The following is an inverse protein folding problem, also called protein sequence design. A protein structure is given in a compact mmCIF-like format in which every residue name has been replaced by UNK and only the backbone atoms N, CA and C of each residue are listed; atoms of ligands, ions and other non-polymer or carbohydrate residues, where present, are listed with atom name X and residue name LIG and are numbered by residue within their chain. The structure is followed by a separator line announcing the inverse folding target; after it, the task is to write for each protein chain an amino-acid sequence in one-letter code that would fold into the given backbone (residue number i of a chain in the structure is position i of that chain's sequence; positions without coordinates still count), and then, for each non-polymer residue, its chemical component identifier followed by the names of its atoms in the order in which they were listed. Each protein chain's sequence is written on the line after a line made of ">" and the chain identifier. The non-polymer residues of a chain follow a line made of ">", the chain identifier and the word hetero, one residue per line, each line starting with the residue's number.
data_IF_653389560167
#
_entry.id   IF_653389560167
#
_cell.length_a   1.000
_cell.length_b   1.000
_cell.length_c   1.000
_cell.angle_alpha   90.00
_cell.angle_beta   90.00
_cell.angle_gamma   90.00
#
_symmetry.space_group_name_H-M   'P 1'
#
loop_
_entity.id
_entity.type
_entity.pdbx_description
1 polymer ?
#
# COMPACT_ATOMS: atom_id res chain seq x y z
N UNK A 1 32.86 -46.75 106.29
CA UNK A 1 34.47 -45.78 105.37
C UNK A 1 34.14 -45.02 104.90
N UNK A 2 35.06 -43.89 104.48
CA UNK A 2 34.74 -42.50 104.32
C UNK A 2 34.41 -41.89 103.52
N UNK A 3 33.23 -41.00 103.14
CA UNK A 3 32.96 -40.00 101.93
C UNK A 3 33.50 -38.43 102.58
N UNK A 4 34.39 -38.09 103.15
CA UNK A 4 35.34 -37.22 103.38
C UNK A 4 36.01 -36.90 101.99
N UNK A 5 35.57 -36.70 100.86
CA UNK A 5 36.59 -35.94 99.71
C UNK A 5 37.01 -34.72 100.34
N UNK A 6 38.26 -34.85 100.05
CA UNK A 6 39.11 -33.61 99.59
C UNK A 6 38.40 -32.36 99.83
N UNK A 7 38.04 -31.43 100.97
CA UNK A 7 37.33 -29.84 100.52
C UNK A 7 38.29 -29.14 99.85
N UNK A 8 38.22 -28.53 98.85
CA UNK A 8 38.96 -27.98 98.36
C UNK A 8 39.39 -26.39 99.14
N UNK A 9 40.38 -26.41 99.15
CA UNK A 9 41.09 -25.11 99.98
C UNK A 9 40.22 -23.86 99.76
N UNK A 10 40.09 -23.01 100.78
CA UNK A 10 39.23 -21.75 100.37
C UNK A 10 40.02 -20.53 99.51
N UNK A 11 41.17 -20.97 99.15
CA UNK A 11 42.18 -20.05 97.76
C UNK A 11 42.36 -20.56 96.76
N UNK A 12 41.88 -22.16 97.14
CA UNK A 12 41.29 -22.44 95.51
C UNK A 12 39.89 -22.42 94.76
N UNK A 13 38.96 -22.28 95.69
CA UNK A 13 37.79 -21.31 95.62
C UNK A 13 37.86 -20.45 94.95
N UNK A 14 38.34 -19.65 95.79
CA UNK A 14 38.75 -18.18 95.38
C UNK A 14 39.23 -17.93 93.99
N UNK A 15 40.32 -18.49 93.44
CA UNK A 15 40.86 -18.29 92.60
C UNK A 15 39.67 -18.93 91.10
N UNK A 16 39.09 -19.84 91.31
CA UNK A 16 38.07 -20.66 90.75
C UNK A 16 36.69 -19.64 90.44
N UNK A 17 36.15 -18.87 91.47
CA UNK A 17 35.64 -18.09 91.72
C UNK A 17 35.93 -16.80 90.80
N UNK A 18 37.04 -16.30 90.69
CA UNK A 18 37.59 -15.29 90.29
C UNK A 18 37.62 -15.26 88.54
N UNK A 19 38.27 -17.05 87.94
CA UNK A 19 38.37 -17.27 86.90
C UNK A 19 37.19 -17.35 86.13
N UNK A 20 36.00 -17.70 87.16
CA UNK A 20 34.91 -18.06 86.33
C UNK A 20 34.16 -15.84 86.33
N UNK A 21 34.68 -15.42 86.79
CA UNK A 21 33.80 -13.95 86.85
C UNK A 21 34.83 -13.33 85.81
N UNK A 22 36.48 -13.87 85.56
CA UNK A 22 36.88 -12.94 84.21
C UNK A 22 36.00 -13.43 83.02
N UNK A 23 36.29 -14.81 82.73
CA UNK A 23 35.66 -15.72 81.67
C UNK A 23 34.34 -14.79 81.50
N UNK A 24 32.98 -15.25 82.46
CA UNK A 24 32.23 -14.69 82.11
C UNK A 24 32.47 -12.67 82.02
N UNK A 25 32.98 -11.94 82.23
CA UNK A 25 33.31 -10.48 82.20
C UNK A 25 33.67 -10.80 80.04
N UNK A 26 35.02 -11.81 79.98
CA UNK A 26 34.95 -11.77 78.90
C UNK A 26 34.44 -12.33 77.83
N UNK A 27 33.51 -13.00 78.01
CA UNK A 27 32.02 -13.61 77.46
C UNK A 27 31.01 -12.59 77.01
N UNK A 28 30.94 -11.89 78.09
CA UNK A 28 30.38 -10.92 77.74
C UNK A 28 30.93 -9.63 76.79
N UNK A 29 31.64 -9.75 77.12
CA UNK A 29 32.36 -8.47 76.21
C UNK A 29 33.05 -9.01 74.71
N UNK A 30 32.76 -10.32 74.67
CA UNK A 30 32.92 -10.63 73.23
C UNK A 30 31.43 -10.93 72.17
N UNK A 31 30.52 -11.35 73.29
CA UNK A 31 28.85 -11.37 73.09
C UNK A 31 28.42 -10.00 72.76
N UNK A 32 28.60 -8.80 73.23
CA UNK A 32 28.27 -7.39 73.25
C UNK A 32 28.86 -7.01 71.58
N UNK A 33 30.48 -6.93 71.49
CA UNK A 33 31.13 -7.18 70.00
C UNK A 33 30.19 -7.96 69.31
N UNK A 34 30.09 -9.02 68.90
CA UNK A 34 29.48 -9.85 68.23
C UNK A 34 28.23 -9.07 67.75
N UNK A 35 27.24 -9.03 68.99
CA UNK A 35 25.92 -8.45 68.66
C UNK A 35 25.96 -6.97 67.55
N UNK A 36 26.73 -6.30 68.33
CA UNK A 36 27.36 -4.89 67.86
C UNK A 36 27.45 -5.25 66.13
N UNK A 37 28.57 -6.16 66.01
CA UNK A 37 28.76 -6.57 64.91
C UNK A 37 27.78 -7.14 63.76
N UNK A 38 26.76 -7.75 64.72
CA UNK A 38 25.58 -8.03 63.73
C UNK A 38 24.53 -7.25 63.50
N UNK A 39 24.56 -6.70 64.45
CA UNK A 39 23.18 -5.03 64.02
C UNK A 39 23.92 -4.34 63.04
N UNK A 40 25.24 -4.11 62.96
CA UNK A 40 25.73 -3.45 62.00
C UNK A 40 25.91 -3.90 60.85
N UNK A 41 25.81 -5.34 60.72
CA UNK A 41 25.59 -6.05 59.48
C UNK A 41 24.28 -5.88 59.21
N UNK A 42 23.04 -5.69 59.95
CA UNK A 42 22.10 -5.90 59.44
C UNK A 42 21.48 -4.67 59.01
N UNK A 43 22.01 -3.15 59.86
CA UNK A 43 21.75 -2.49 59.43
C UNK A 43 22.36 -1.91 57.90
N UNK A 44 23.47 -2.81 57.54
CA UNK A 44 24.36 -2.73 55.91
C UNK A 44 23.31 -3.65 55.12
N UNK A 45 23.00 -4.52 55.16
CA UNK A 45 21.91 -5.36 54.45
C UNK A 45 20.95 -4.54 54.16
N UNK A 46 20.37 -3.84 55.09
CA UNK A 46 18.99 -3.09 55.10
C UNK A 46 18.88 -2.26 54.34
N UNK A 47 19.73 -1.30 54.43
CA UNK A 47 20.45 -0.42 53.88
C UNK A 47 20.64 -0.40 52.25
N UNK A 48 21.06 -1.66 52.29
CA UNK A 48 21.61 -2.22 50.52
C UNK A 48 20.02 -2.43 49.89
N UNK A 49 19.34 -3.40 50.79
CA UNK A 49 18.15 -3.81 50.40
C UNK A 49 17.50 -2.65 49.84
N UNK A 50 17.30 -1.69 50.52
CA UNK A 50 16.25 -0.59 50.39
C UNK A 50 16.70 0.48 49.24
N UNK A 51 17.99 0.75 49.04
CA UNK A 51 18.83 0.91 47.92
C UNK A 51 18.46 -0.01 46.88
N UNK A 52 18.55 -0.92 46.99
CA UNK A 52 18.28 -2.10 45.58
C UNK A 52 16.78 -1.87 44.95
N UNK A 53 15.97 -1.78 46.22
CA UNK A 53 14.59 -1.98 45.45
C UNK A 53 14.15 -0.35 45.09
N UNK A 54 15.15 0.94 45.57
CA UNK A 54 14.32 2.57 45.12
C UNK A 54 15.10 2.18 43.57
N UNK A 55 16.35 1.33 42.96
CA UNK A 55 17.27 1.60 42.15
C UNK A 55 16.10 0.72 40.78
N UNK A 56 15.57 -0.69 41.59
CA UNK A 56 14.59 -1.03 40.95
C UNK A 56 13.56 -0.70 40.74
N UNK A 57 12.80 -0.07 41.32
CA UNK A 57 11.97 0.93 41.06
C UNK A 57 11.71 2.26 40.10
N UNK A 58 12.47 3.07 40.49
CA UNK A 58 13.21 4.20 39.18
C UNK A 58 13.61 3.52 37.66
N UNK A 59 14.10 2.19 38.00
CA UNK A 59 14.52 1.20 36.43
C UNK A 59 13.66 0.92 36.07
N UNK A 60 12.13 0.55 36.74
CA UNK A 60 10.90 -0.21 36.35
C UNK A 60 10.05 1.12 35.53
N UNK A 61 10.50 2.23 36.60
CA UNK A 61 9.55 3.66 36.24
C UNK A 61 10.23 4.00 34.76
N UNK A 62 11.62 4.32 34.70
CA UNK A 62 12.02 4.36 33.53
C UNK A 62 11.65 3.62 32.43
N UNK A 63 11.32 1.96 32.79
CA UNK A 63 10.80 1.30 31.57
C UNK A 63 9.62 1.29 31.26
N UNK A 64 8.65 1.84 32.46
CA UNK A 64 7.55 1.95 31.70
C UNK A 64 7.02 3.60 31.28
N UNK A 65 8.41 4.35 31.55
CA UNK A 65 7.94 5.60 30.34
C UNK A 65 8.26 5.33 29.30
N UNK A 66 9.00 4.61 29.68
CA UNK A 66 10.03 4.30 27.52
C UNK A 66 9.06 3.57 26.93
N UNK A 67 8.16 2.40 27.46
CA UNK A 67 7.44 2.02 27.34
C UNK A 67 5.93 2.72 26.49
N UNK A 68 5.40 3.39 27.55
CA UNK A 68 4.61 4.16 27.23
C UNK A 68 4.94 5.25 26.25
N UNK A 69 5.99 5.99 25.92
CA UNK A 69 6.48 6.65 25.11
C UNK A 69 6.43 5.98 23.67
N UNK A 70 7.24 4.26 23.58
CA UNK A 70 7.01 3.88 22.46
C UNK A 70 5.83 3.52 21.85
N UNK A 71 4.53 3.22 22.88
CA UNK A 71 3.13 3.15 22.39
C UNK A 71 2.72 4.49 22.12
N UNK A 72 3.14 5.72 22.87
CA UNK A 72 2.68 7.19 22.23
C UNK A 72 3.20 7.16 20.81
N UNK A 73 4.53 6.73 20.53
CA UNK A 73 4.67 6.78 19.44
C UNK A 73 4.21 5.80 18.27
N UNK A 74 3.91 4.62 18.46
CA UNK A 74 3.05 3.69 18.19
C UNK A 74 1.79 4.21 17.64
N UNK A 75 1.37 4.83 18.30
CA UNK A 75 -0.20 5.37 18.68
C UNK A 75 -0.63 6.55 17.59
N UNK A 76 1.00 7.35 17.18
CA UNK A 76 0.99 8.52 16.84
C UNK A 76 0.89 8.17 15.36
N UNK A 77 1.91 7.22 15.12
CA UNK A 77 2.15 6.28 14.31
C UNK A 77 1.11 5.77 13.26
N UNK A 78 -0.11 5.21 14.44
CA UNK A 78 -0.68 4.57 13.59
C UNK A 78 -1.95 5.65 13.48
N UNK A 79 -2.05 6.95 13.75
CA UNK A 79 -2.90 7.98 12.76
C UNK A 79 -2.36 7.72 11.22
N UNK A 80 -3.03 7.55 10.65
CA UNK A 80 -3.18 7.45 9.10
C UNK A 80 -2.20 8.50 8.42
N UNK A 81 -2.22 9.49 9.20
CA UNK A 81 -1.60 11.04 8.85
C UNK A 81 -0.49 11.26 9.54
N UNK A 82 0.98 9.97 9.93
CA UNK A 82 2.14 10.51 10.55
C UNK A 82 3.08 11.00 9.73
N UNK A 83 3.66 12.27 10.32
CA UNK A 83 4.38 12.48 8.78
C UNK A 83 6.34 11.02 9.11
N UNK A 84 5.93 10.04 9.75
CA UNK A 84 7.00 8.92 9.37
C UNK A 84 6.07 7.92 8.44
N UNK A 85 5.14 7.78 8.89
CA UNK A 85 4.31 6.94 7.38
C UNK A 85 3.85 7.50 5.90
N UNK A 86 3.79 8.86 6.21
CA UNK A 86 3.91 9.87 4.86
C UNK A 86 4.74 9.32 4.03
N UNK A 87 6.12 9.74 4.95
CA UNK A 87 7.46 9.46 4.42
C UNK A 87 7.93 8.07 3.88
N UNK A 88 7.63 7.60 4.47
CA UNK A 88 7.47 5.88 4.20
C UNK A 88 7.01 5.73 2.70
N UNK A 89 5.30 5.74 2.82
CA UNK A 89 4.63 5.52 2.04
C UNK A 89 4.62 6.19 0.48
N UNK A 90 5.85 7.75 1.03
CA UNK A 90 6.57 8.00 -0.57
C UNK A 90 7.58 7.68 -0.56
N UNK A 91 8.32 7.47 0.13
CA UNK A 91 9.95 6.68 -0.36
C UNK A 91 8.95 5.40 -1.30
N UNK A 92 8.54 4.47 -0.67
CA UNK A 92 7.51 3.43 -1.15
C UNK A 92 6.62 3.67 -2.62
N UNK A 93 6.43 4.43 -2.50
CA UNK A 93 5.32 5.05 -3.58
C UNK A 93 6.36 5.71 -5.09
N UNK A 94 7.62 6.15 -4.34
CA UNK A 94 8.24 6.78 -5.84
C UNK A 94 9.39 5.64 -6.22
N UNK A 95 9.64 4.66 -5.12
CA UNK A 95 10.28 3.33 -5.77
C UNK A 95 9.86 2.62 -6.72
N UNK A 96 8.53 2.14 -6.30
CA UNK A 96 7.37 1.80 -7.03
C UNK A 96 6.86 2.18 -8.43
N UNK A 97 7.08 3.71 -8.70
CA UNK A 97 5.91 4.21 -9.19
C UNK A 97 6.37 4.36 -11.02
N UNK A 98 7.67 4.02 -11.12
CA UNK A 98 8.28 3.51 -12.35
C UNK A 98 8.04 1.93 -12.68
N UNK A 99 7.05 1.38 -12.00
CA UNK A 99 6.64 -0.24 -12.38
C UNK A 99 5.20 0.04 -12.58
N UNK A 100 4.53 0.27 -11.35
CA UNK A 100 3.17 0.89 -10.78
C UNK A 100 2.28 2.01 -12.46
N UNK A 101 3.26 2.91 -12.16
CA UNK A 101 2.64 3.72 -13.06
C UNK A 101 2.36 2.99 -14.98
N UNK A 102 3.09 2.62 -15.29
CA UNK A 102 2.81 1.92 -16.46
C UNK A 102 1.88 0.82 -16.47
N UNK A 103 1.77 -0.05 -15.54
CA UNK A 103 0.51 -1.09 -15.52
C UNK A 103 -0.65 -0.40 -14.82
N UNK A 104 -0.64 0.59 -13.93
CA UNK A 104 -1.68 1.41 -14.01
C UNK A 104 -2.37 2.01 -15.12
N UNK A 105 -1.44 2.82 -16.23
CA UNK A 105 -1.77 2.94 -17.51
C UNK A 105 -2.54 1.88 -18.48
N UNK A 106 -1.37 0.84 -18.53
CA UNK A 106 -2.11 -0.21 -19.23
C UNK A 106 -3.33 -0.90 -18.60
N UNK A 107 -3.58 -1.18 -17.56
CA UNK A 107 -4.82 -1.18 -17.26
C UNK A 107 -6.21 -0.58 -17.09
N UNK A 108 -5.70 1.03 -17.05
CA UNK A 108 -6.76 2.04 -17.44
C UNK A 108 -7.22 2.19 -18.84
N UNK A 109 -6.18 2.01 -19.95
CA UNK A 109 -6.53 1.18 -21.23
C UNK A 109 -7.37 -0.01 -21.46
N UNK A 110 -6.63 -0.54 -20.79
CA UNK A 110 -7.59 -1.90 -21.26
C UNK A 110 -8.78 -2.16 -20.35
N UNK A 111 -9.27 -1.32 -19.57
CA UNK A 111 -10.64 -0.97 -18.89
C UNK A 111 -11.08 -0.22 -19.97
N UNK A 112 -10.82 0.71 -20.10
CA UNK A 112 -11.16 1.90 -21.80
C UNK A 112 -11.11 1.18 -22.25
N UNK A 113 -10.22 0.16 -23.27
CA UNK A 113 -10.34 -0.85 -24.25
C UNK A 113 -11.52 -1.37 -24.17
N UNK A 114 -11.74 -1.77 -23.17
CA UNK A 114 -12.93 -3.28 -22.86
C UNK A 114 -13.96 -2.63 -22.64
N UNK A 115 -14.49 -1.15 -22.41
CA UNK A 115 -15.85 -0.10 -21.97
C UNK A 115 -16.05 0.01 -23.66
N UNK A 116 -14.62 0.37 -24.44
CA UNK A 116 -15.01 0.81 -25.42
C UNK A 116 -15.12 -0.37 -26.53
N UNK A 117 -15.00 -1.58 -25.83
CA UNK A 117 -15.23 -2.45 -27.09
C UNK A 117 -16.61 -3.01 -26.80
N UNK A 118 -17.01 -3.13 -25.23
CA UNK A 118 -18.32 -3.34 -25.33
C UNK A 118 -19.04 -2.34 -25.82
N UNK A 119 -18.95 -1.04 -25.70
CA UNK A 119 -19.49 -0.12 -26.60
C UNK A 119 -19.74 -0.23 -28.00
N UNK A 120 -18.25 -0.05 -28.41
CA UNK A 120 -18.20 -1.02 -29.95
C UNK A 120 -18.92 -2.18 -30.59
N UNK A 121 -19.27 -2.95 -29.72
CA UNK A 121 -20.09 -4.46 -29.80
C UNK A 121 -21.30 -4.03 -29.67
N UNK A 122 -21.70 -2.87 -29.18
CA UNK A 122 -23.65 -2.69 -29.31
C UNK A 122 -23.48 -1.10 -30.38
N UNK A 123 -22.44 -1.15 -31.41
CA UNK A 123 -22.69 -0.24 -32.53
C UNK A 123 -21.85 -0.26 -33.49
N UNK A 124 -20.90 -1.34 -33.72
CA UNK A 124 -20.43 -2.04 -34.53
C UNK A 124 -19.42 -1.24 -35.11
N UNK A 125 -18.41 -0.17 -34.33
CA UNK A 125 -17.60 0.42 -35.25
C UNK A 125 -16.30 0.91 -33.77
N UNK A 126 -14.93 0.77 -34.21
CA UNK A 126 -14.10 1.11 -33.29
C UNK A 126 -13.59 2.72 -32.56
N UNK A 127 -12.70 3.12 -31.32
CA UNK A 127 -12.85 3.67 -30.89
C UNK A 127 -11.71 5.02 -30.99
N UNK A 128 -10.74 4.32 -31.53
CA UNK A 128 -9.49 5.09 -31.95
C UNK A 128 -9.73 6.51 -32.50
N UNK A 129 -11.16 6.83 -32.92
CA UNK A 129 -11.69 8.11 -34.11
C UNK A 129 -12.21 8.97 -33.12
N UNK A 130 -12.93 8.47 -31.86
CA UNK A 130 -13.78 9.54 -31.03
C UNK A 130 -13.11 10.50 -31.03
N UNK A 131 -11.75 10.91 -30.75
CA UNK A 131 -11.33 12.08 -30.52
C UNK A 131 -10.68 12.55 -31.71
N UNK A 132 -10.82 11.82 -32.91
CA UNK A 132 -10.55 12.62 -34.48
C UNK A 132 -11.89 13.04 -35.02
N UNK A 133 -12.98 13.27 -34.41
CA UNK A 133 -14.15 13.42 -35.14
C UNK A 133 -15.07 14.40 -34.26
N UNK A 134 -14.22 14.97 -33.77
CA UNK A 134 -15.47 16.69 -33.24
C UNK A 134 -15.10 18.09 -33.99
N UNK A 135 -16.44 18.00 -34.84
CA UNK A 135 -16.63 19.16 -35.46
C UNK A 135 -18.36 19.14 -36.14
N UNK A 136 -18.62 19.89 -37.15
CA UNK A 136 -19.81 20.04 -37.53
C UNK A 136 -20.01 18.54 -38.70
N UNK A 137 -18.93 17.98 -38.95
CA UNK A 137 -18.55 16.53 -39.58
C UNK A 137 -18.54 15.03 -39.19
N UNK A 138 -18.76 15.26 -37.64
CA UNK A 138 -18.25 14.36 -36.83
C UNK A 138 -19.40 12.78 -36.90
N UNK A 139 -20.60 13.61 -37.23
CA UNK A 139 -21.56 12.52 -37.82
C UNK A 139 -21.21 11.33 -39.24
N UNK A 140 -20.64 12.33 -40.28
CA UNK A 140 -20.46 11.95 -41.72
C UNK A 140 -19.01 10.98 -40.75
N UNK A 141 -17.89 11.85 -40.46
CA UNK A 141 -17.00 10.25 -40.14
C UNK A 141 -16.92 9.07 -39.69
N UNK A 142 -18.29 9.01 -38.34
CA UNK A 142 -18.64 8.08 -37.90
C UNK A 142 -19.07 7.09 -38.55
N UNK A 143 -20.00 7.63 -39.48
CA UNK A 143 -20.01 6.87 -40.84
C UNK A 143 -19.77 6.12 -41.69
N UNK A 144 -18.45 6.99 -42.23
CA UNK A 144 -17.44 6.31 -42.88
C UNK A 144 -16.59 4.99 -42.67
N UNK A 145 -16.18 5.66 -40.85
CA UNK A 145 -15.77 4.82 -40.06
C UNK A 145 -16.55 3.02 -39.58
N UNK A 146 -18.33 3.20 -39.61
CA UNK A 146 -19.18 2.11 -40.08
C UNK A 146 -19.11 1.51 -41.08
N UNK A 147 -18.73 2.25 -42.31
CA UNK A 147 -19.04 1.46 -43.66
C UNK A 147 -17.66 0.68 -44.08
N UNK A 148 -16.87 1.59 -43.36
CA UNK A 148 -15.08 0.69 -43.63
C UNK A 148 -15.18 -0.96 -42.88
N UNK A 149 -16.39 -0.57 -41.44
CA UNK A 149 -15.84 -2.05 -40.81
C UNK A 149 -17.10 -3.08 -41.40
N UNK A 150 -18.67 -2.28 -41.73
CA UNK A 150 -19.61 -3.19 -43.12
C UNK A 150 -18.61 -3.70 -44.15
N UNK A 151 -17.38 -3.41 -44.92
CA UNK A 151 -16.80 -3.53 -46.02
C UNK A 151 -15.75 -4.94 -45.42
N UNK A 152 -15.35 -4.59 -44.14
CA UNK A 152 -14.37 -5.37 -43.93
C UNK A 152 -15.10 -7.26 -43.65
N UNK A 153 -16.35 -7.02 -43.41
CA UNK A 153 -17.34 -8.30 -42.91
C UNK A 153 -17.61 -8.68 -44.43
N UNK A 154 -18.06 -8.01 -45.51
CA UNK A 154 -17.94 -8.38 -46.94
C UNK A 154 -16.57 -9.12 -47.10
N UNK A 155 -15.61 -8.45 -46.92
CA UNK A 155 -14.49 -9.38 -47.15
C UNK A 155 -14.30 -10.62 -46.67
N UNK A 156 -14.08 -10.44 -45.21
CA UNK A 156 -14.23 -11.73 -44.15
C UNK A 156 -15.31 -12.84 -45.00
N UNK A 157 -16.24 -12.48 -45.41
CA UNK A 157 -17.63 -13.59 -45.99
C UNK A 157 -16.94 -14.23 -47.28
N UNK A 158 -16.20 -13.17 -47.95
CA UNK A 158 -15.78 -13.98 -49.62
C UNK A 158 -14.56 -13.31 -50.03
N UNK A 159 -13.43 -14.03 -48.89
CA UNK A 159 -12.05 -13.99 -49.37
C UNK A 159 -11.53 -14.25 -50.37
N UNK A 160 -12.22 -15.18 -51.22
CA UNK A 160 -11.49 -15.36 -52.51
C UNK A 160 -12.25 -15.29 -53.70
N UNK A 161 -13.28 -14.15 -53.63
CA UNK A 161 -14.24 -14.11 -55.11
C UNK A 161 -13.49 -12.69 -55.23
N UNK A 162 -12.65 -12.50 -56.77
CA UNK A 162 -12.29 -11.74 -57.30
C UNK A 162 -13.04 -10.51 -57.28
N UNK A 163 -14.16 -10.80 -57.82
CA UNK A 163 -15.47 -9.80 -57.46
C UNK A 163 -15.17 -9.12 -55.82
N UNK A 164 -15.60 -9.31 -55.07
CA UNK A 164 -15.91 -8.78 -53.92
C UNK A 164 -14.11 -8.13 -53.76
N UNK A 165 -13.22 -8.88 -53.78
CA UNK A 165 -11.74 -8.01 -53.87
C UNK A 165 -11.58 -6.49 -54.45
N UNK A 166 -12.16 -6.62 -55.71
CA UNK A 166 -12.14 -5.38 -56.70
C UNK A 166 -12.87 -4.72 -56.13
N UNK A 167 -14.24 -4.43 -55.44
CA UNK A 167 -15.21 -4.15 -54.92
C UNK A 167 -15.11 -3.32 -53.78
N UNK A 168 -14.24 -4.07 -52.67
CA UNK A 168 -13.51 -3.54 -51.24
C UNK A 168 -12.74 -2.83 -51.78
N UNK A 169 -11.84 -3.01 -52.45
CA UNK A 169 -10.78 -2.36 -52.99
C UNK A 169 -11.57 -0.56 -53.89
N UNK A 170 -12.29 -0.66 -54.60
CA UNK A 170 -12.75 0.04 -55.35
C UNK A 170 -13.76 1.56 -53.90
N UNK A 171 -14.54 0.58 -52.99
CA UNK A 171 -15.13 1.56 -52.00
C UNK A 171 -14.26 1.76 -50.68
N UNK A 172 -13.05 1.15 -50.59
CA UNK A 172 -12.27 1.60 -49.22
C UNK A 172 -11.54 2.92 -49.98
N UNK A 173 -11.21 3.42 -51.40
CA UNK A 173 -10.57 4.36 -52.06
C UNK A 173 -11.56 5.40 -51.88
N UNK A 174 -12.98 5.09 -52.03
CA UNK A 174 -14.41 5.79 -52.06
C UNK A 174 -14.46 6.64 -50.42
N UNK A 175 -14.65 5.87 -49.33
CA UNK A 175 -14.23 5.88 -48.08
C UNK A 175 -13.25 6.97 -47.56
N UNK A 176 -11.54 6.86 -48.38
CA UNK A 176 -10.90 7.47 -47.90
C UNK A 176 -11.19 9.13 -48.36
N UNK A 177 -11.37 8.90 -50.06
CA UNK A 177 -12.17 10.39 -50.74
C UNK A 177 -13.06 10.98 -49.92
N UNK A 178 -13.97 10.48 -49.38
CA UNK A 178 -14.62 10.84 -48.58
C UNK A 178 -14.38 11.62 -47.23
N UNK A 179 -13.84 10.84 -46.65
CA UNK A 179 -13.03 11.26 -45.66
C UNK A 179 -12.13 12.36 -45.58
N UNK A 180 -11.66 12.62 -46.79
CA UNK A 180 -10.94 13.93 -47.28
C UNK A 180 -11.72 14.86 -47.64
N UNK A 181 -12.85 14.68 -48.06
CA UNK A 181 -13.77 15.71 -48.57
C UNK A 181 -14.75 16.40 -47.19
N UNK A 182 -14.48 15.30 -45.80
CA UNK A 182 -15.60 16.25 -44.84
C UNK A 182 -15.00 16.57 -44.02
N UNK A 183 -13.16 16.92 -44.22
CA UNK A 183 -12.17 17.69 -43.77
C UNK A 183 -12.30 18.82 -44.61
N UNK A 184 -11.91 18.72 -45.79
CA UNK A 184 -12.22 20.01 -47.30
C UNK A 184 -13.71 21.17 -47.03
N UNK A 185 -14.66 20.01 -46.29
CA UNK A 185 -16.55 20.58 -45.81
C UNK A 185 -16.51 21.79 -44.48
N UNK A 186 -15.25 21.34 -43.62
CA UNK A 186 -15.18 21.83 -42.46
C UNK A 186 -14.77 23.43 -42.76
N UNK A 187 -13.42 23.46 -43.59
CA UNK A 187 -13.16 24.85 -44.04
C UNK A 187 -13.75 25.88 -45.03
N UNK A 188 -14.97 25.33 -45.20
CA UNK A 188 -16.36 26.22 -45.76
C UNK A 188 -17.04 26.87 -45.43
N UNK A 189 -17.40 28.04 -45.97
CA UNK A 189 -18.19 28.65 -44.83
C UNK A 189 -19.60 27.84 -44.66
N UNK A 190 -20.73 28.46 -43.33
CA UNK A 190 -21.63 27.49 -43.00
C UNK A 190 -23.01 27.17 -44.24
N UNK A 191 -23.45 27.94 -45.29
CA UNK A 191 -23.86 27.72 -46.28
C UNK A 191 -23.01 26.76 -47.30
N UNK A 192 -22.28 26.86 -47.63
CA UNK A 192 -21.41 25.71 -48.67
C UNK A 192 -20.91 24.26 -47.67
N UNK A 193 -20.72 24.50 -46.81
CA UNK A 193 -20.66 23.25 -45.90
C UNK A 193 -21.81 22.62 -45.56
N UNK A 194 -22.98 23.27 -45.22
CA UNK A 194 -24.22 22.03 -45.13
C UNK A 194 -24.36 21.40 -46.54
N UNK A 195 -24.47 21.76 -47.74
CA UNK A 195 -24.08 21.48 -49.49
C UNK A 195 -23.34 20.54 -49.53
N UNK A 196 -22.58 20.20 -49.01
CA UNK A 196 -21.36 19.20 -49.15
C UNK A 196 -21.53 18.16 -48.22
N UNK A 197 -21.85 18.36 -47.04
CA UNK A 197 -21.96 17.71 -46.11
C UNK A 197 -23.16 16.74 -46.26
N UNK A 198 -24.28 17.18 -46.81
CA UNK A 198 -25.70 17.13 -47.69
C UNK A 198 -25.31 16.07 -48.71
N UNK A 199 -24.79 16.13 -49.57
CA UNK A 199 -24.04 15.50 -50.58
C UNK A 199 -23.20 14.59 -50.47
N UNK A 200 -22.22 14.32 -49.68
CA UNK A 200 -21.40 13.45 -48.52
C UNK A 200 -22.47 12.18 -48.16
N UNK A 201 -23.05 13.16 -47.09
CA UNK A 201 -24.62 12.25 -47.12
C UNK A 201 -24.82 11.29 -47.87
N UNK A 202 -25.54 11.57 -48.66
CA UNK A 202 -26.09 10.62 -50.19
C UNK A 202 -25.45 9.96 -50.61
N UNK A 203 -23.87 10.14 -50.76
CA UNK A 203 -23.30 9.27 -51.33
C UNK A 203 -22.89 7.83 -50.62
N UNK A 204 -22.72 8.34 -49.00
CA UNK A 204 -22.90 7.22 -47.84
C UNK A 204 -23.82 6.62 -47.90
N UNK A 205 -25.14 7.10 -48.14
CA UNK A 205 -26.13 6.07 -48.30
C UNK A 205 -26.52 5.39 -49.28
N UNK A 206 -25.63 5.71 -50.47
CA UNK A 206 -25.57 4.76 -51.74
C UNK A 206 -24.41 3.42 -51.63
N UNK A 207 -23.48 3.96 -50.46
CA UNK A 207 -22.45 2.83 -50.09
C UNK A 207 -22.66 1.82 -49.62
N UNK A 208 -23.75 2.31 -48.30
CA UNK A 208 -24.58 1.55 -46.96
C UNK A 208 -25.64 0.49 -47.62
N UNK A 209 -26.02 0.79 -48.63
CA UNK A 209 -27.44 0.07 -49.78
C UNK A 209 -25.98 -0.90 -50.63
N UNK A 210 -25.14 -0.56 -51.16
CA UNK A 210 -24.27 -1.67 -51.73
C UNK A 210 -23.70 -2.69 -50.86
N UNK A 211 -22.80 -2.04 -49.52
CA UNK A 211 -22.48 -3.28 -48.73
C UNK A 211 -23.92 -3.84 -48.21
N UNK A 212 -24.97 -3.93 -47.80
CA UNK A 212 -26.40 -4.55 -47.48
C UNK A 212 -26.51 -5.28 -48.15
N UNK A 213 -26.48 -4.75 -49.90
CA UNK A 213 -27.05 -5.45 -50.78
C UNK A 213 -25.75 -7.20 -51.02
N UNK A 214 -24.79 -6.62 -50.94
CA UNK A 214 -23.65 -7.91 -50.80
C UNK A 214 -23.68 -8.38 -49.77
N UNK A 215 -23.74 -8.39 -48.68
CA UNK A 215 -24.29 -8.84 -47.12
C UNK A 215 -25.33 -10.09 -47.04
N UNK A 216 -26.28 -9.34 -47.96
CA UNK A 216 -28.00 -10.07 -48.08
C UNK A 216 -28.86 -9.44 -47.38
N UNK A 217 -28.52 -8.97 -46.44
CA UNK A 217 -29.24 -8.15 -45.50
C UNK A 217 -30.29 -6.29 -45.85
N UNK A 218 -29.98 -6.41 -47.22
CA UNK A 218 -30.62 -4.80 -47.61
C UNK A 218 -31.78 -5.15 -48.44
#
# INVERSE_FOLDING_TARGET
>A
MGLFGKRKTRAIRRAEARAIKQRAKLDAKLAAKNEARRIKSAQRAEAKALKAQLKAQRDSDRAALKAAETQLKAAREGKLLSPTRIRRVLTVSRLLAPIVAPLVYRAAMAVRGAIDQRRADRLGVPLAQIGRFSGHGARLSARVAGAEQTLRAVQDKNPKDAETNQFVAAISERLSDLSAAITAAENMPASRRRGAHAAIAKQLDGIDADLMARLGVG
#
